data_IF_503554606100
#
_entry.id   IF_503554606100
#
_cell.length_a   1.000
_cell.length_b   1.000
_cell.length_c   1.000
_cell.angle_alpha   90.00
_cell.angle_beta   90.00
_cell.angle_gamma   90.00
#
_symmetry.space_group_name_H-M   'P 1'
#
loop_
_entity.id
_entity.type
_entity.pdbx_description
1 polymer ?
#
# COMPACT_ATOMS: atom_id res chain seq x y z
N UNK A 1 -13.66 -40.07 8.53
CA UNK A 1 -13.36 -38.92 7.75
C UNK A 1 -14.45 -37.75 8.51
N UNK A 2 -13.93 -37.52 9.35
CA UNK A 2 -14.93 -35.91 9.61
C UNK A 2 -14.73 -34.91 8.83
N UNK A 3 -16.58 -34.93 8.08
CA UNK A 3 -16.47 -33.42 7.31
C UNK A 3 -16.97 -32.37 8.63
N UNK A 4 -16.45 -31.73 9.30
CA UNK A 4 -16.49 -30.67 10.09
C UNK A 4 -16.84 -29.61 9.65
N UNK A 5 -18.46 -29.58 9.03
CA UNK A 5 -19.41 -28.54 8.63
C UNK A 5 -19.33 -27.48 9.72
N UNK A 6 -18.18 -27.34 10.21
CA UNK A 6 -18.40 -25.99 10.74
C UNK A 6 -19.02 -25.12 9.55
N UNK A 7 -20.45 -24.52 10.04
CA UNK A 7 -20.91 -23.99 9.39
C UNK A 7 -20.82 -22.30 9.63
N UNK A 8 -20.49 -21.64 9.14
CA UNK A 8 -20.03 -20.31 9.63
C UNK A 8 -20.87 -19.61 10.05
N UNK A 9 -20.71 -19.79 11.78
CA UNK A 9 -21.05 -19.91 12.68
C UNK A 9 -21.37 -18.30 13.04
N UNK A 10 -22.55 -17.99 13.42
CA UNK A 10 -22.76 -16.76 14.13
C UNK A 10 -21.88 -16.89 15.43
N UNK A 11 -20.51 -15.59 15.20
CA UNK A 11 -19.88 -14.82 16.24
C UNK A 11 -18.51 -15.21 15.97
N UNK A 12 -18.10 -16.22 15.29
CA UNK A 12 -16.62 -15.86 14.61
C UNK A 12 -16.18 -14.55 13.89
N UNK A 13 -15.27 -13.81 14.40
CA UNK A 13 -14.42 -12.51 13.64
C UNK A 13 -14.03 -13.14 12.32
N UNK A 14 -14.42 -12.41 11.47
CA UNK A 14 -13.59 -12.51 9.70
C UNK A 14 -12.79 -11.25 9.61
N UNK A 15 -13.26 -10.33 10.11
CA UNK A 15 -11.93 -8.75 9.81
C UNK A 15 -12.48 -7.97 10.28
N UNK A 16 -12.15 -7.39 10.86
CA UNK A 16 -12.13 -6.09 11.60
C UNK A 16 -10.84 -4.77 11.45
N UNK A 17 -11.52 -3.46 10.80
CA UNK A 17 -10.83 -2.60 10.93
C UNK A 17 -11.14 -1.66 11.60
N UNK A 18 -10.34 -0.72 11.81
CA UNK A 18 -10.47 0.41 12.35
C UNK A 18 -9.36 1.18 12.21
N UNK A 19 -9.81 2.50 11.63
CA UNK A 19 -8.81 3.92 11.51
C UNK A 19 -8.97 5.13 12.05
N UNK A 20 -8.33 5.65 12.23
CA UNK A 20 -8.17 7.35 12.46
C UNK A 20 -7.22 8.27 11.73
N UNK A 21 -7.70 9.13 10.67
CA UNK A 21 -7.10 9.75 9.98
C UNK A 21 -7.45 11.11 10.34
N UNK A 22 -6.17 11.74 10.34
CA UNK A 22 -5.81 13.39 10.75
C UNK A 22 -5.46 13.91 9.95
N UNK A 23 -6.22 14.98 8.95
CA UNK A 23 -5.78 15.72 8.03
C UNK A 23 -5.52 17.27 8.90
N UNK A 24 -4.11 17.62 8.22
CA UNK A 24 -3.72 18.82 8.32
C UNK A 24 -3.51 19.82 7.91
N UNK A 25 -3.92 20.89 7.17
CA UNK A 25 -3.10 21.96 6.39
C UNK A 25 -2.41 23.16 7.26
N UNK A 26 -0.93 23.19 7.48
CA UNK A 26 -0.66 24.08 8.25
C UNK A 26 -0.09 25.12 7.87
N UNK A 27 -0.31 24.71 6.54
CA UNK A 27 -0.37 26.45 5.59
C UNK A 27 -0.49 26.26 4.39
N UNK A 28 -0.42 27.28 2.91
CA UNK A 28 -0.75 27.07 2.18
C UNK A 28 0.39 26.49 1.29
N UNK A 29 1.14 25.94 1.91
CA UNK A 29 2.43 25.01 0.96
C UNK A 29 2.57 24.06 1.95
N UNK A 30 2.36 23.37 2.77
CA UNK A 30 2.50 22.27 3.75
C UNK A 30 1.31 21.61 4.17
N UNK A 31 0.71 20.71 4.16
CA UNK A 31 -0.48 19.69 4.47
C UNK A 31 0.42 18.36 4.55
N UNK A 32 -0.50 17.76 5.78
CA UNK A 32 0.14 16.51 6.74
C UNK A 32 -1.40 15.48 6.79
N UNK A 33 -1.16 14.49 6.43
CA UNK A 33 -1.74 13.71 6.85
C UNK A 33 -1.51 12.35 7.93
N UNK A 34 -1.61 12.17 9.23
CA UNK A 34 -1.48 11.15 9.96
C UNK A 34 -2.58 10.01 9.48
N UNK A 35 -2.64 8.82 9.23
CA UNK A 35 -3.31 7.56 9.33
C UNK A 35 -2.78 6.50 10.05
N UNK A 36 -3.49 6.23 11.35
CA UNK A 36 -3.59 4.86 12.04
C UNK A 36 -4.68 3.74 11.77
N UNK A 37 -4.02 2.56 11.50
CA UNK A 37 -5.31 1.62 11.26
C UNK A 37 -5.03 0.35 12.23
N UNK A 38 -5.94 -0.10 13.06
CA UNK A 38 -5.81 -1.46 13.38
C UNK A 38 -6.66 -2.21 13.14
N UNK A 39 -5.93 -3.47 12.31
CA UNK A 39 -6.28 -4.29 11.33
C UNK A 39 -6.51 -5.93 12.17
N UNK A 40 -7.11 -6.65 11.94
CA UNK A 40 -7.29 -8.08 12.34
C UNK A 40 -8.36 -8.51 10.77
N UNK A 41 -7.45 -9.54 10.90
CA UNK A 41 -8.56 -10.64 9.92
C UNK A 41 -7.88 -12.12 9.68
N UNK A 42 -8.92 -12.85 9.63
CA UNK A 42 -8.84 -14.53 9.65
C UNK A 42 -8.25 -15.21 8.21
N UNK A 43 -7.31 -15.70 8.45
CA UNK A 43 -6.46 -15.87 7.01
C UNK A 43 -7.40 -17.43 6.72
N UNK A 44 -7.99 -18.14 7.45
CA UNK A 44 -9.00 -18.94 7.04
C UNK A 44 -10.08 -18.63 5.85
N UNK A 45 -10.31 -17.54 6.40
CA UNK A 45 -11.88 -17.35 5.32
C UNK A 45 -11.06 -16.54 4.02
N UNK A 46 -10.18 -15.61 4.43
CA UNK A 46 -9.73 -14.67 3.05
C UNK A 46 -8.53 -15.45 2.57
N UNK A 47 -7.98 -16.54 3.21
CA UNK A 47 -6.54 -16.68 2.07
C UNK A 47 -6.43 -18.55 2.19
N UNK A 48 -7.59 -18.79 2.86
CA UNK A 48 -7.77 -20.55 2.83
C UNK A 48 -6.19 -20.83 3.51
N UNK A 49 -5.96 -20.39 4.55
CA UNK A 49 -5.08 -20.31 5.37
C UNK A 49 -5.38 -20.80 7.15
N UNK A 50 -4.14 -21.68 7.47
CA UNK A 50 -4.66 -21.06 8.76
C UNK A 50 -4.28 -20.07 10.28
N UNK A 51 -4.90 -19.62 10.47
CA UNK A 51 -3.90 -18.53 11.10
C UNK A 51 -4.91 -17.31 11.45
N UNK A 52 -4.52 -16.25 12.48
CA UNK A 52 -5.11 -15.13 12.55
C UNK A 52 -3.56 -13.77 12.23
N UNK A 53 -4.52 -13.13 11.84
CA UNK A 53 -3.16 -11.62 11.61
C UNK A 53 -4.00 -10.67 12.43
N UNK A 54 -3.07 -9.82 13.53
CA UNK A 54 -3.20 -8.69 13.88
C UNK A 54 -2.22 -8.02 13.82
N UNK A 55 -2.73 -6.57 12.77
CA UNK A 55 -1.51 -5.78 12.57
C UNK A 55 -2.29 -4.11 13.05
N UNK A 56 -0.63 -3.53 13.14
CA UNK A 56 -1.12 -2.01 13.19
C UNK A 56 -0.46 -1.31 12.50
N UNK A 57 -1.03 -0.17 11.38
CA UNK A 57 -0.30 0.30 10.44
C UNK A 57 -0.51 1.94 10.47
N UNK A 58 1.11 2.68 10.85
CA UNK A 58 1.05 3.83 10.61
C UNK A 58 1.36 4.29 9.68
N UNK A 59 0.97 5.25 8.84
CA UNK A 59 1.26 6.11 7.55
C UNK A 59 1.13 7.55 8.14
N UNK A 60 2.65 7.94 8.02
CA UNK A 60 2.79 9.58 8.12
C UNK A 60 2.92 10.01 6.53
N UNK A 61 1.96 11.13 5.59
CA UNK A 61 2.04 11.77 4.57
C UNK A 61 2.45 13.29 4.47
N UNK A 62 3.45 13.41 3.91
CA UNK A 62 3.30 14.80 3.87
C UNK A 62 3.25 15.46 2.29
N UNK A 63 2.94 16.41 2.52
CA UNK A 63 2.90 17.00 1.12
C UNK A 63 3.62 18.49 0.98
N UNK A 64 4.44 18.90 0.27
CA UNK A 64 5.50 20.31 0.45
C UNK A 64 4.86 21.07 -1.18
N UNK A 65 4.31 21.82 -0.92
CA UNK A 65 3.67 22.46 -2.20
C UNK A 65 5.11 23.82 -2.40
N UNK A 66 6.16 23.43 -3.41
CA UNK A 66 7.29 24.27 -3.37
C UNK A 66 6.56 25.76 -4.29
N UNK A 67 6.04 25.31 -5.09
CA UNK A 67 5.44 26.59 -5.76
C UNK A 67 4.40 26.06 -6.45
N UNK A 68 3.53 27.06 -7.45
CA UNK A 68 1.97 27.08 -8.15
C UNK A 68 1.92 25.60 -8.67
N UNK A 69 3.42 25.04 -9.35
CA UNK A 69 3.22 24.04 -10.30
C UNK A 69 3.81 22.96 -9.46
N UNK A 70 4.51 22.96 -8.94
CA UNK A 70 5.94 22.16 -8.09
C UNK A 70 5.13 21.47 -6.78
N UNK A 71 5.44 20.57 -6.54
CA UNK A 71 5.40 19.95 -4.94
C UNK A 71 5.96 18.16 -4.82
N UNK A 72 6.08 18.54 -3.43
CA UNK A 72 6.93 17.04 -2.81
C UNK A 72 6.15 16.62 -2.42
N UNK A 73 5.84 15.54 -2.29
CA UNK A 73 5.19 14.18 -1.38
C UNK A 73 5.92 13.15 -0.62
N UNK A 74 6.00 12.89 0.56
CA UNK A 74 6.84 12.17 1.33
C UNK A 74 5.99 11.12 2.04
N UNK A 75 5.94 9.87 1.70
CA UNK A 75 5.40 9.51 2.35
C UNK A 75 6.13 7.86 3.30
N UNK A 76 5.82 7.91 4.58
CA UNK A 76 6.28 7.10 5.20
C UNK A 76 4.99 5.95 5.90
N UNK A 77 5.42 5.17 5.68
CA UNK A 77 4.59 4.02 6.39
C UNK A 77 5.68 2.99 7.69
N UNK A 78 4.98 2.33 8.17
CA UNK A 78 5.03 1.34 9.36
C UNK A 78 3.98 0.04 9.74
N UNK A 79 4.37 -1.14 9.24
CA UNK A 79 3.30 -2.11 9.42
C UNK A 79 3.66 -3.45 10.55
N UNK A 80 3.31 -3.07 11.59
CA UNK A 80 3.57 -3.69 13.14
C UNK A 80 2.73 -4.97 13.19
N UNK A 81 3.32 -6.32 13.07
CA UNK A 81 2.84 -7.47 13.32
C UNK A 81 3.38 -8.16 14.24
N UNK A 82 3.04 -9.40 15.04
CA UNK A 82 3.69 -9.92 15.65
C UNK A 82 2.90 -11.47 14.13
N UNK A 83 2.20 -11.32 14.12
CA UNK A 83 2.39 -12.33 12.96
C UNK A 83 2.98 -12.79 11.19
N UNK A 84 2.77 -13.71 10.99
CA UNK A 84 3.32 -14.36 9.16
C UNK A 84 4.69 -13.38 9.22
N UNK A 85 4.55 -12.81 8.22
CA UNK A 85 5.98 -12.04 7.60
C UNK A 85 6.22 -11.26 8.66
N UNK A 86 5.81 -10.68 10.27
CA UNK A 86 6.13 -9.50 10.79
C UNK A 86 6.57 -8.05 10.52
N UNK A 87 7.14 -7.02 11.15
CA UNK A 87 7.51 -5.97 10.42
C UNK A 87 7.27 -5.63 9.64
N UNK A 88 7.25 -4.50 8.62
CA UNK A 88 7.65 -3.70 7.84
C UNK A 88 7.27 -2.26 7.74
N UNK A 89 8.18 -1.85 6.68
CA UNK A 89 8.22 -0.35 6.75
C UNK A 89 8.86 -0.11 5.82
N UNK A 90 8.05 1.21 4.83
CA UNK A 90 8.05 1.55 3.25
C UNK A 90 7.87 2.88 3.70
N UNK A 91 8.57 3.41 2.36
CA UNK A 91 9.08 4.69 2.65
C UNK A 91 8.40 5.14 0.50
N UNK A 92 7.59 6.58 0.49
CA UNK A 92 7.62 6.96 -0.71
C UNK A 92 7.47 8.19 -0.58
N UNK A 93 7.91 8.90 -2.33
CA UNK A 93 8.49 9.61 -2.75
C UNK A 93 8.06 10.26 -3.70
N UNK A 94 7.26 11.22 -3.74
CA UNK A 94 6.60 11.58 -5.55
C UNK A 94 6.96 13.16 -5.84
N UNK A 95 7.83 13.29 -6.68
CA UNK A 95 7.82 14.80 -7.22
C UNK A 95 7.15 15.31 -8.52
N UNK A 96 6.15 16.57 -8.05
CA UNK A 96 5.10 16.46 -9.22
C UNK A 96 6.29 18.39 -9.80
N UNK A 97 6.64 17.71 -11.58
CA UNK A 97 7.41 18.89 -12.04
C UNK A 97 6.37 20.14 -12.25
N UNK A 98 5.24 19.67 -12.86
CA UNK A 98 4.06 20.28 -13.14
C UNK A 98 2.72 19.88 -13.06
N UNK A 99 1.79 20.16 -13.55
CA UNK A 99 0.43 19.32 -13.50
C UNK A 99 0.26 18.32 -14.19
N UNK A 100 1.29 18.04 -15.07
CA UNK A 100 1.32 17.23 -16.29
C UNK A 100 2.08 15.91 -16.10
N UNK A 101 3.56 16.20 -15.30
CA UNK A 101 4.75 14.97 -14.97
C UNK A 101 4.73 14.54 -13.82
N UNK A 102 4.83 13.97 -13.20
CA UNK A 102 5.38 13.64 -11.92
C UNK A 102 6.57 12.00 -12.06
N UNK A 103 7.02 12.25 -11.23
CA UNK A 103 7.74 11.05 -10.95
C UNK A 103 7.78 10.79 -9.28
N UNK A 104 8.42 9.08 -9.08
CA UNK A 104 7.67 8.85 -8.04
C UNK A 104 8.71 7.34 -7.92
N UNK A 105 9.12 7.35 -6.28
CA UNK A 105 10.02 6.43 -6.28
C UNK A 105 9.08 5.48 -4.74
N UNK A 106 9.36 4.18 -4.46
CA UNK A 106 8.64 3.36 -3.06
C UNK A 106 9.15 2.07 -3.05
N UNK A 107 9.56 2.22 -1.75
CA UNK A 107 10.03 1.14 -0.84
C UNK A 107 9.51 0.43 0.06
N UNK A 108 9.26 -1.09 -0.12
CA UNK A 108 9.07 -1.55 1.18
C UNK A 108 9.83 -2.61 1.73
N UNK A 109 10.41 -2.88 2.73
CA UNK A 109 11.10 -3.80 3.17
C UNK A 109 10.45 -4.41 4.60
N UNK A 110 10.79 -5.54 4.58
CA UNK A 110 10.78 -6.54 6.02
C UNK A 110 12.05 -6.20 6.86
N UNK A 111 12.03 -5.95 7.71
CA UNK A 111 13.13 -5.63 8.13
C UNK A 111 13.72 -6.84 9.38
N UNK A 112 12.43 -7.52 10.17
CA UNK A 112 12.27 -8.42 11.07
C UNK A 112 12.48 -10.11 10.43
N UNK A 113 12.75 -10.30 9.49
CA UNK A 113 12.23 -11.52 8.87
C UNK A 113 14.12 -12.24 8.58
N UNK A 114 14.49 -12.99 9.77
CA UNK A 114 15.51 -13.36 10.30
C UNK A 114 16.17 -13.77 8.70
N UNK A 115 15.28 -14.58 7.96
CA UNK A 115 15.80 -15.27 6.68
C UNK A 115 16.82 -14.44 5.92
N UNK A 116 17.99 -14.98 4.78
CA UNK A 116 19.10 -14.22 4.60
C UNK A 116 18.50 -13.33 3.79
N UNK A 117 16.92 -13.47 2.97
CA UNK A 117 16.51 -12.79 1.62
C UNK A 117 15.86 -11.97 2.57
N UNK A 118 16.16 -10.26 3.27
CA UNK A 118 15.03 -9.28 3.60
C UNK A 118 14.24 -9.22 2.48
N UNK A 119 12.85 -9.50 2.04
CA UNK A 119 12.76 -8.98 0.86
C UNK A 119 12.12 -7.49 1.06
N UNK A 120 12.91 -6.78 -0.37
CA UNK A 120 12.71 -5.65 -0.40
C UNK A 120 11.86 -5.53 -1.75
N UNK A 121 11.11 -4.71 -1.82
CA UNK A 121 10.50 -4.46 -2.83
C UNK A 121 10.34 -2.99 -3.10
N UNK A 122 10.43 -2.83 -4.66
CA UNK A 122 10.76 -1.11 -4.98
C UNK A 122 10.03 -0.69 -6.47
N UNK A 123 9.75 0.44 -6.53
CA UNK A 123 9.39 0.76 -7.86
C UNK A 123 10.05 1.92 -7.77
N UNK A 124 10.48 2.53 -8.83
CA UNK A 124 10.62 3.94 -9.42
C UNK A 124 9.91 3.98 -10.88
N UNK A 125 9.36 5.27 -11.15
CA UNK A 125 8.58 5.58 -12.22
C UNK A 125 8.00 7.28 -12.68
N UNK A 126 7.62 7.14 -13.33
CA UNK A 126 6.59 8.68 -13.84
C UNK A 126 5.74 8.41 -14.81
N UNK A 127 4.81 9.34 -14.70
CA UNK A 127 3.46 9.73 -14.82
C UNK A 127 3.15 11.07 -15.79
N UNK A 128 2.41 11.13 -17.15
CA UNK A 128 2.58 12.01 -17.88
C UNK A 128 0.72 12.24 -18.39
N UNK A 129 -0.14 13.26 -17.96
CA UNK A 129 -1.30 13.50 -18.06
C UNK A 129 -1.83 13.88 -19.31
N UNK A 130 -2.26 14.04 -20.21
CA UNK A 130 -2.72 14.62 -21.26
C UNK A 130 -3.97 14.30 -21.64
N UNK A 131 -4.71 15.93 -21.38
CA UNK A 131 -5.90 15.99 -21.36
C UNK A 131 -6.72 15.04 -20.29
N UNK A 132 -7.85 13.97 -20.96
CA UNK A 132 -8.23 12.86 -20.17
C UNK A 132 -7.23 11.66 -20.04
N UNK A 133 -6.33 11.67 -20.74
CA UNK A 133 -5.33 10.25 -20.67
C UNK A 133 -4.10 10.68 -19.70
N UNK A 134 -3.83 9.23 -18.94
CA UNK A 134 -2.61 9.09 -18.47
C UNK A 134 -1.80 8.23 -18.56
N UNK A 135 -0.76 8.21 -18.97
CA UNK A 135 0.82 7.31 -19.52
C UNK A 135 1.04 7.51 -17.93
N UNK A 136 1.51 6.12 -17.61
CA UNK A 136 2.91 5.78 -16.73
C UNK A 136 4.15 4.50 -17.15
N UNK A 137 5.43 4.74 -16.93
CA UNK A 137 6.10 3.87 -17.03
C UNK A 137 7.02 3.75 -15.42
N UNK A 138 6.83 2.59 -15.26
CA UNK A 138 7.42 2.14 -14.18
C UNK A 138 8.47 0.91 -14.35
N UNK A 139 9.29 1.24 -13.54
CA UNK A 139 10.55 -0.52 -13.47
C UNK A 139 10.23 -0.37 -11.82
N UNK A 140 10.49 -2.09 -11.22
CA UNK A 140 10.38 -2.15 -9.98
C UNK A 140 10.55 -3.80 -9.72
N UNK A 141 10.41 -4.06 -8.29
CA UNK A 141 10.15 -5.43 -8.09
C UNK A 141 9.09 -5.21 -6.83
N UNK A 142 7.57 -5.59 -7.52
CA UNK A 142 6.47 -5.71 -7.18
C UNK A 142 5.84 -7.05 -5.65
N UNK A 143 6.13 -7.03 -5.30
CA UNK A 143 5.42 -7.70 -4.22
C UNK A 143 4.19 -8.74 -4.83
N UNK A 144 4.45 -10.09 -4.94
CA UNK A 144 2.92 -10.88 -4.90
C UNK A 144 2.18 -11.43 -3.39
N UNK A 145 1.12 -11.71 -3.70
CA UNK A 145 0.19 -11.58 -2.91
C UNK A 145 -1.43 -11.34 -3.73
N UNK A 146 -2.34 -11.47 -2.45
CA UNK A 146 -3.50 -10.91 -3.03
C UNK A 146 -3.74 -8.98 -2.57
N UNK A 147 -3.86 -8.81 -3.44
CA UNK A 147 -4.29 -7.30 -4.09
C UNK A 147 -5.95 -7.15 -4.24
N UNK A 148 -6.36 -6.39 -3.15
CA UNK A 148 -8.06 -5.78 -2.85
C UNK A 148 -8.00 -4.64 -2.90
N UNK A 149 -9.15 -3.93 -4.55
CA UNK A 149 -9.23 -2.82 -4.36
C UNK A 149 -10.66 -2.59 -4.76
N UNK A 150 -11.44 -1.89 -4.22
CA UNK A 150 -12.94 -1.59 -4.63
C UNK A 150 -13.36 -2.69 -4.47
N UNK A 151 -13.37 -3.60 -3.46
CA UNK A 151 -14.32 -5.06 -3.37
C UNK A 151 -13.45 -5.96 -4.24
N UNK A 152 -12.82 -5.54 -4.97
CA UNK A 152 -12.35 -6.95 -6.02
C UNK A 152 -11.14 -7.14 -5.25
N UNK A 153 -10.51 -8.50 -4.75
CA UNK A 153 -9.25 -9.27 -4.64
C UNK A 153 -9.38 -9.84 -5.67
N UNK A 154 -7.85 -9.94 -6.28
CA UNK A 154 -6.97 -10.93 -6.75
C UNK A 154 -5.58 -11.11 -6.36
N UNK A 155 -5.19 -12.35 -6.88
CA UNK A 155 -4.01 -12.57 -6.44
C UNK A 155 -2.67 -12.24 -7.39
N UNK A 156 -1.77 -11.54 -7.18
CA UNK A 156 -0.74 -11.13 -8.47
C UNK A 156 0.22 -11.75 -7.98
N UNK A 157 1.38 -12.05 -9.08
CA UNK A 157 2.42 -12.89 -8.86
C UNK A 157 3.71 -11.70 -8.45
N UNK A 158 4.40 -12.17 -7.98
CA UNK A 158 5.76 -11.37 -7.58
C UNK A 158 6.43 -11.07 -9.00
N UNK A 159 6.39 -9.61 -9.64
CA UNK A 159 7.12 -9.34 -10.58
C UNK A 159 8.17 -8.38 -10.56
N UNK A 160 9.21 -8.80 -11.18
CA UNK A 160 10.36 -7.85 -11.43
C UNK A 160 10.51 -7.27 -12.84
N UNK A 161 10.29 -6.31 -13.19
CA UNK A 161 10.45 -5.74 -14.87
C UNK A 161 9.93 -4.15 -14.95
N UNK A 162 9.86 -3.85 -15.94
CA UNK A 162 9.44 -2.65 -16.66
C UNK A 162 7.44 -2.89 -17.03
N UNK A 163 6.74 -1.78 -16.02
CA UNK A 163 5.21 -1.72 -16.42
C UNK A 163 4.95 -0.37 -17.13
N UNK A 164 3.96 -0.73 -17.96
CA UNK A 164 3.12 0.29 -18.65
C UNK A 164 1.78 0.62 -18.68
N UNK A 165 1.05 1.42 -17.98
CA UNK A 165 -0.18 1.60 -18.33
C UNK A 165 -0.73 3.32 -18.91
N UNK A 166 -2.09 2.97 -19.84
CA UNK A 166 -2.79 4.17 -20.40
C UNK A 166 -4.17 4.18 -20.01
N UNK A 167 -4.27 4.70 -18.56
CA UNK A 167 -5.80 5.29 -18.74
C UNK A 167 -6.14 6.46 -19.04
N UNK A 168 -7.44 6.36 -19.82
CA UNK A 168 -8.31 7.36 -20.65
C UNK A 168 -9.72 7.10 -20.15
N UNK A 169 -10.40 8.19 -19.81
CA UNK A 169 -11.62 8.42 -19.41
C UNK A 169 -12.05 9.27 -20.77
N UNK A 170 -13.23 8.83 -20.62
CA UNK A 170 -14.31 9.29 -22.11
C UNK A 170 -15.53 10.14 -21.27
#
# INVERSE_FOLDING_TARGET
SDYDTDFIGFGEKYFSEQSIEIRKKWSNKFDNIFLFINKYYNKRFVEEKSGEINSQILVIDNTLKLNNKKSLRVEIQHLSTKDDKKNWYGYGLEYNFNYNLSAYYNTIVNYENLDDDKPAFYSIGASYNKNASRFSVSYGKQRGGLLCYGGICRYIPEFKGISFSINTSF
#
